data_IF_924471518819
#
_entry.id   IF_924471518819
#
_cell.length_a   1.000
_cell.length_b   1.000
_cell.length_c   1.000
_cell.angle_alpha   90.00
_cell.angle_beta   90.00
_cell.angle_gamma   90.00
#
_symmetry.space_group_name_H-M   'P 1'
#
loop_
_entity.id
_entity.type
_entity.pdbx_description
1 polymer ?
#
# COMPACT_ATOMS: atom_id res chain seq x y z
N UNK A 1 11.24 1.63 3.32
CA UNK A 1 10.51 2.28 4.44
C UNK A 1 9.26 3.27 4.90
N UNK A 2 8.15 2.46 5.71
CA UNK A 2 7.07 2.78 5.71
C UNK A 2 7.23 3.99 6.78
N UNK A 3 7.20 4.02 7.81
CA UNK A 3 7.21 4.93 9.02
C UNK A 3 8.74 4.03 9.74
N UNK A 4 9.15 4.99 10.69
CA UNK A 4 10.29 5.04 11.74
C UNK A 4 9.93 5.46 13.38
N UNK A 5 8.46 4.82 13.68
CA UNK A 5 8.16 4.97 14.89
C UNK A 5 7.41 6.57 14.96
N UNK A 6 7.44 7.24 14.21
CA UNK A 6 7.01 8.73 14.24
C UNK A 6 5.82 8.91 13.02
N UNK A 7 5.02 9.66 13.41
CA UNK A 7 4.02 10.44 12.24
C UNK A 7 5.25 10.72 11.05
N UNK A 8 4.61 10.97 9.56
CA UNK A 8 5.62 11.69 8.56
C UNK A 8 4.95 12.87 8.48
N UNK A 9 3.96 13.43 9.20
CA UNK A 9 3.29 14.91 9.21
C UNK A 9 4.58 16.03 10.00
N UNK A 10 4.51 17.01 9.91
CA UNK A 10 5.56 17.93 10.61
C UNK A 10 5.68 17.75 11.91
N UNK A 11 4.97 17.30 12.85
CA UNK A 11 4.58 17.36 14.08
C UNK A 11 5.21 15.89 14.64
N UNK A 12 5.57 14.79 13.44
CA UNK A 12 6.40 13.96 14.10
C UNK A 12 5.81 13.07 15.52
N UNK A 13 4.36 13.18 15.76
CA UNK A 13 3.87 12.36 16.65
C UNK A 13 4.52 11.38 16.88
N UNK A 14 4.64 10.41 18.19
CA UNK A 14 5.30 8.79 18.51
C UNK A 14 3.96 8.37 18.20
N UNK A 15 4.10 7.23 17.53
CA UNK A 15 3.11 6.17 17.09
C UNK A 15 3.08 4.87 17.90
N UNK A 16 4.24 4.62 18.31
CA UNK A 16 4.57 4.04 19.65
C UNK A 16 5.06 3.60 20.70
N UNK A 17 5.28 3.56 21.78
CA UNK A 17 5.79 3.33 23.14
C UNK A 17 7.13 3.80 23.17
N UNK A 18 7.99 4.23 23.93
CA UNK A 18 9.46 4.58 23.65
C UNK A 18 10.54 3.13 23.52
N UNK A 19 9.32 2.19 24.26
CA UNK A 19 10.40 0.37 24.60
C UNK A 19 10.22 0.34 23.14
N UNK A 20 9.44 0.39 22.02
CA UNK A 20 9.15 -0.52 20.80
C UNK A 20 9.33 1.11 19.49
N UNK A 21 10.26 1.91 19.89
CA UNK A 21 10.92 3.12 19.18
C UNK A 21 12.25 2.58 18.57
N UNK A 22 12.90 3.16 17.37
CA UNK A 22 14.11 2.95 16.97
C UNK A 22 14.28 1.64 15.99
N UNK A 23 15.85 1.47 15.67
CA UNK A 23 15.75 0.34 15.03
C UNK A 23 16.00 -0.84 15.85
N UNK A 24 16.21 -0.71 17.12
CA UNK A 24 16.51 -2.20 18.03
C UNK A 24 15.91 -1.90 19.37
N UNK A 25 14.60 -2.08 19.10
CA UNK A 25 13.50 -1.94 20.18
C UNK A 25 13.60 -2.89 21.13
N UNK A 26 13.24 -2.58 22.63
CA UNK A 26 13.64 -3.52 23.54
C UNK A 26 12.38 -4.34 23.59
N UNK A 27 11.08 -4.03 22.78
CA UNK A 27 10.35 -5.26 23.02
C UNK A 27 9.66 -5.37 21.49
N UNK A 28 9.78 -6.69 21.18
CA UNK A 28 9.11 -7.12 20.27
C UNK A 28 8.17 -6.38 19.25
N UNK A 29 8.19 -5.58 18.18
CA UNK A 29 7.36 -5.61 17.13
C UNK A 29 6.36 -6.78 16.51
N UNK A 30 4.99 -6.74 17.19
CA UNK A 30 4.35 -7.61 16.23
C UNK A 30 3.40 -6.92 14.95
N UNK A 31 2.86 -7.72 13.88
CA UNK A 31 2.80 -7.19 12.93
C UNK A 31 2.01 -5.65 12.38
N UNK A 32 1.34 -5.29 13.21
CA UNK A 32 0.36 -4.06 13.27
C UNK A 32 1.25 -2.80 13.52
N UNK A 33 2.61 -3.05 14.36
CA UNK A 33 3.47 -2.30 14.80
C UNK A 33 4.37 -2.26 13.93
N UNK A 34 4.91 -3.10 13.16
CA UNK A 34 5.96 -2.99 12.24
C UNK A 34 5.84 -2.50 11.22
N UNK A 35 4.23 -1.81 10.94
CA UNK A 35 3.74 -0.94 10.00
C UNK A 35 3.91 0.40 10.25
N UNK A 36 4.14 0.95 11.33
CA UNK A 36 4.65 2.02 12.64
C UNK A 36 5.87 1.86 12.61
N UNK A 37 6.94 0.85 12.81
CA UNK A 37 7.88 1.27 12.68
C UNK A 37 8.75 0.30 11.84
N UNK A 38 9.28 0.76 10.80
CA UNK A 38 10.25 -0.60 10.13
C UNK A 38 11.54 -0.23 10.05
N UNK A 39 12.08 0.43 11.06
CA UNK A 39 13.23 0.24 11.13
C UNK A 39 14.16 -0.49 11.67
N UNK A 40 13.74 -1.64 12.18
CA UNK A 40 14.24 -3.06 13.24
C UNK A 40 14.37 -3.87 11.84
N UNK A 41 13.20 -3.92 10.68
CA UNK A 41 13.46 -4.90 9.53
C UNK A 41 14.27 -4.44 9.03
N UNK A 42 14.54 -2.96 8.45
CA UNK A 42 15.32 -2.63 7.06
C UNK A 42 16.97 -2.91 7.84
N UNK A 43 17.06 -2.72 9.46
CA UNK A 43 18.45 -2.95 9.64
C UNK A 43 18.38 -4.88 9.67
N UNK A 44 17.72 -5.48 10.06
CA UNK A 44 18.03 -7.36 9.39
C UNK A 44 17.96 -7.13 7.95
N UNK A 45 17.07 -6.76 7.44
CA UNK A 45 17.45 -6.34 5.88
C UNK A 45 18.44 -6.18 5.61
N UNK A 46 19.90 -5.05 5.86
CA UNK A 46 20.79 -4.64 5.65
C UNK A 46 21.96 -5.00 5.96
N UNK A 47 21.86 -6.67 6.65
CA UNK A 47 23.00 -7.61 7.16
C UNK A 47 22.90 -8.37 5.85
N UNK A 48 22.06 -8.75 4.52
CA UNK A 48 21.58 -9.73 3.92
C UNK A 48 21.41 -9.03 2.71
N UNK A 49 22.33 -7.45 2.76
CA UNK A 49 22.48 -6.50 1.19
C UNK A 49 23.25 -7.26 0.04
N UNK A 50 23.99 -8.36 1.24
CA UNK A 50 25.11 -8.93 0.06
C UNK A 50 24.65 -10.85 -0.53
N UNK A 51 23.67 -11.07 0.06
CA UNK A 51 22.72 -12.19 0.17
C UNK A 51 21.06 -12.09 -0.64
N UNK A 52 20.64 -12.49 0.04
CA UNK A 52 19.09 -13.05 -0.93
C UNK A 52 18.62 -11.28 -0.69
N UNK A 53 19.39 -10.11 -0.28
CA UNK A 53 18.60 -8.91 -0.25
C UNK A 53 18.79 -8.18 -2.24
N UNK A 54 20.01 -9.02 -2.48
CA UNK A 54 20.76 -8.59 -4.16
C UNK A 54 19.95 -9.05 -5.25
N UNK A 55 19.16 -10.20 -4.61
CA UNK A 55 17.92 -11.34 -5.59
C UNK A 55 16.62 -10.62 -5.22
N UNK A 56 16.58 -9.59 -4.82
CA UNK A 56 15.02 -9.09 -4.69
C UNK A 56 14.55 -8.47 -6.35
N UNK A 57 13.58 -8.33 -6.65
CA UNK A 57 12.80 -7.87 -7.68
C UNK A 57 12.65 -6.18 -7.54
N UNK A 58 12.48 -5.39 -8.22
CA UNK A 58 12.55 -4.26 -8.57
C UNK A 58 10.85 -3.83 -7.84
N UNK A 59 9.74 -4.87 -7.40
CA UNK A 59 8.40 -4.56 -7.04
C UNK A 59 8.62 -5.12 -5.67
N UNK A 60 9.67 -5.29 -5.07
CA UNK A 60 9.54 -6.03 -3.27
C UNK A 60 9.88 -4.85 -2.93
N UNK A 61 9.56 -4.64 -1.43
CA UNK A 61 9.87 -3.55 -0.62
C UNK A 61 11.59 -2.81 -0.50
N UNK A 62 12.93 -3.71 -0.63
CA UNK A 62 14.07 -3.48 -1.00
C UNK A 62 14.75 -3.85 -2.33
N UNK A 63 15.59 -3.70 -2.79
CA UNK A 63 15.95 -4.26 -3.89
C UNK A 63 17.28 -3.40 -4.46
N UNK A 64 18.32 -4.22 -4.84
CA UNK A 64 19.50 -3.57 -5.70
C UNK A 64 19.34 -3.24 -6.95
N UNK A 65 20.10 -1.83 -7.53
CA UNK A 65 20.44 -1.24 -8.77
C UNK A 65 21.57 -1.51 -8.94
N UNK A 66 21.97 -1.99 -9.92
CA UNK A 66 23.58 -1.90 -10.83
C UNK A 66 24.09 -0.35 -10.66
N UNK A 67 25.58 -0.43 -10.84
CA UNK A 67 25.84 1.19 -10.59
C UNK A 67 25.83 1.57 -11.65
N UNK A 68 26.17 0.33 -13.15
CA UNK A 68 25.86 1.11 -14.52
C UNK A 68 24.43 1.40 -14.86
N UNK A 69 23.31 1.06 -14.11
CA UNK A 69 22.14 2.32 -14.81
C UNK A 69 22.09 2.83 -13.75
N UNK A 70 22.29 3.22 -12.49
CA UNK A 70 22.30 4.64 -12.05
C UNK A 70 23.33 5.57 -12.76
N UNK A 71 24.34 5.06 -13.08
CA UNK A 71 24.86 5.80 -13.89
C UNK A 71 24.86 6.52 -15.53
N UNK A 72 23.73 5.60 -16.02
CA UNK A 72 23.18 5.30 -17.21
C UNK A 72 22.26 6.78 -16.70
N UNK A 73 21.05 6.65 -15.80
CA UNK A 73 20.22 7.28 -15.00
C UNK A 73 20.92 9.31 -14.65
N UNK A 74 21.84 9.59 -15.02
CA UNK A 74 22.50 10.58 -14.62
C UNK A 74 23.03 10.62 -12.87
N UNK A 75 22.58 9.56 -12.62
CA UNK A 75 22.94 9.43 -10.55
C UNK A 75 21.85 9.84 -10.28
N UNK A 76 20.31 9.85 -10.56
CA UNK A 76 18.89 10.33 -10.21
C UNK A 76 19.09 8.81 -9.17
N UNK A 77 18.83 9.01 -7.65
CA UNK A 77 18.62 8.56 -6.75
C UNK A 77 17.36 8.21 -6.30
N UNK A 78 16.21 8.87 -6.74
CA UNK A 78 14.80 8.83 -7.11
C UNK A 78 14.32 7.37 -6.99
N UNK A 79 13.75 6.87 -5.90
CA UNK A 79 13.62 5.47 -5.69
C UNK A 79 12.07 4.76 -6.74
N UNK A 80 11.56 6.06 -7.57
CA UNK A 80 10.48 5.98 -8.09
C UNK A 80 11.25 5.39 -10.10
N UNK A 81 12.25 5.90 -10.16
CA UNK A 81 12.56 5.44 -11.48
C UNK A 81 13.30 4.10 -11.58
N UNK A 82 13.36 3.56 -10.55
CA UNK A 82 14.16 1.97 -10.55
C UNK A 82 12.38 0.78 -9.75
N UNK A 83 12.30 1.79 -9.62
CA UNK A 83 10.85 0.67 -8.79
C UNK A 83 9.71 0.48 -9.91
N UNK A 84 9.75 -0.91 -10.12
CA UNK A 84 8.38 -1.52 -10.84
C UNK A 84 7.50 -1.80 -10.06
N UNK A 85 6.14 -1.29 -10.45
CA UNK A 85 4.95 -1.00 -9.84
C UNK A 85 4.09 -2.23 -11.12
N UNK A 86 3.76 -3.20 -10.11
CA UNK A 86 2.83 -4.42 -10.84
C UNK A 86 1.79 -3.64 -10.58
N UNK A 87 1.36 -3.25 -12.10
CA UNK A 87 -0.23 -2.89 -12.31
C UNK A 87 -1.27 -4.35 -11.97
N UNK A 88 -1.93 -4.51 -11.21
CA UNK A 88 -2.41 -5.34 -11.16
C UNK A 88 -3.90 -4.75 -12.30
N UNK A 89 -4.46 -6.22 -13.31
CA UNK A 89 -5.41 -5.93 -14.12
C UNK A 89 -6.57 -6.08 -13.42
N UNK A 90 -7.02 -4.47 -12.54
CA UNK A 90 -8.81 -5.07 -12.14
C UNK A 90 -9.20 -5.40 -12.73
N UNK A 91 -9.83 -6.98 -13.10
CA UNK A 91 -10.70 -7.13 -13.69
C UNK A 91 -12.54 -5.73 -13.37
N UNK A 92 -12.44 -5.38 -14.17
CA UNK A 92 -14.11 -4.52 -13.78
C UNK A 92 -15.02 -5.31 -14.24
N UNK A 93 -16.41 -5.15 -13.63
CA UNK A 93 -17.43 -6.10 -14.19
C UNK A 93 -17.67 -5.18 -15.54
N UNK A 94 -18.26 -6.03 -16.36
CA UNK A 94 -18.47 -5.35 -17.78
C UNK A 94 -19.74 -4.30 -17.82
N UNK A 95 -19.48 -3.14 -18.64
CA UNK A 95 -20.66 -1.91 -18.50
C UNK A 95 -22.30 -2.74 -19.09
N UNK A 96 -22.36 -3.64 -19.83
CA UNK A 96 -23.76 -4.53 -19.50
C UNK A 96 -24.40 -4.94 -18.29
N UNK A 97 -23.86 -5.70 -17.51
CA UNK A 97 -23.65 -6.26 -16.24
C UNK A 97 -24.51 -4.70 -15.50
N UNK A 98 -23.38 -3.63 -15.29
CA UNK A 98 -23.97 -2.72 -14.45
C UNK A 98 -24.91 -1.85 -14.91
N UNK A 99 -25.81 -2.16 -16.22
CA UNK A 99 -26.84 -1.64 -16.75
C UNK A 99 -27.99 -2.75 -16.25
N UNK A 100 -27.55 -3.85 -15.99
CA UNK A 100 -28.86 -4.81 -16.23
C UNK A 100 -29.12 -4.35 -14.36
N UNK A 101 -28.24 -4.60 -13.65
CA UNK A 101 -28.53 -4.06 -12.14
C UNK A 101 -29.33 -2.86 -12.10
N UNK A 102 -28.49 -1.80 -12.47
CA UNK A 102 -29.63 0.04 -12.67
C UNK A 102 -30.74 -0.51 -13.13
N UNK A 103 -30.95 -1.36 -14.14
CA UNK A 103 -32.31 -1.37 -15.18
C UNK A 103 -33.65 -2.25 -13.52
N UNK A 104 -32.56 -2.98 -12.82
CA UNK A 104 -33.22 -3.71 -12.27
C UNK A 104 -33.87 -2.58 -10.66
N UNK A 105 -33.17 -1.65 -10.32
CA UNK A 105 -33.41 -1.20 -9.25
C UNK A 105 -34.50 0.12 -9.75
N UNK A 106 -34.15 0.57 -11.16
CA UNK A 106 -35.40 1.33 -11.53
C UNK A 106 -36.71 0.98 -11.36
N UNK A 107 -36.78 -0.80 -11.91
CA UNK A 107 -37.92 -1.50 -12.32
C UNK A 107 -38.67 -1.29 -10.62
N UNK A 108 -37.70 -1.90 -9.18
CA UNK A 108 -37.90 -1.81 -8.03
C UNK A 108 -38.80 -0.55 -7.64
N UNK A 109 -38.08 0.63 -7.79
CA UNK A 109 -38.09 1.81 -7.56
C UNK A 109 -39.66 2.70 -8.04
N UNK A 110 -39.86 2.11 -8.94
CA UNK A 110 -41.43 2.54 -9.94
C UNK A 110 -42.39 1.58 -9.44
N UNK A 111 -42.55 0.41 -9.14
CA UNK A 111 -42.60 -0.44 -8.58
C UNK A 111 -43.35 -0.17 -7.02
N UNK A 112 -42.57 0.68 -6.47
CA UNK A 112 -42.61 0.79 -4.75
C UNK A 112 -43.52 2.32 -4.63
N UNK A 113 -43.14 3.24 -5.68
CA UNK A 113 -43.74 4.43 -5.99
C UNK A 113 -44.93 4.04 -6.22
N UNK A 114 -45.14 3.13 -7.18
CA UNK A 114 -46.99 2.83 -7.70
C UNK A 114 -48.00 2.19 -6.05
N UNK A 115 -47.09 1.08 -5.36
CA UNK A 115 -47.62 0.44 -4.22
C UNK A 115 -48.10 1.87 -3.26
N UNK A 116 -46.90 2.52 -3.17
CA UNK A 116 -47.30 3.84 -2.26
C UNK A 116 -48.57 4.71 -2.61
N UNK A 117 -48.82 5.05 -4.11
CA UNK A 117 -49.35 5.85 -4.87
C UNK A 117 -51.13 5.23 -4.65
N UNK A 118 -50.69 3.74 -5.13
CA UNK A 118 -51.71 3.07 -4.21
C UNK A 118 -52.92 3.52 -2.88
N UNK A 119 -51.74 3.30 -2.26
CA UNK A 119 -52.58 3.63 -0.71
C UNK A 119 -52.89 5.21 -0.40
N UNK A 120 -53.11 5.75 -1.26
CA UNK A 120 -53.73 7.51 -0.99
C UNK A 120 -54.67 7.14 -1.79
N UNK A 121 -55.85 6.09 -2.29
CA UNK A 121 -56.83 5.94 -2.95
C UNK A 121 -58.15 5.48 -1.98
#
# INVERSE_FOLDING_TARGET
MQADGKSLDDKRTELLPPEKQGPTPKSKLIADEHAKNNLPDILKRWQQRDGKERKNERTAQSFCVPKADIAEQGYDLSINRYKEVVYEEVEHRPPQEILDELEGIENEITQGMKQLGGMLK
#
